data_IF_279945545401
#
_entry.id   IF_279945545401
#
_cell.length_a   1.000
_cell.length_b   1.000
_cell.length_c   1.000
_cell.angle_alpha   90.00
_cell.angle_beta   90.00
_cell.angle_gamma   90.00
#
_symmetry.space_group_name_H-M   'P 1'
#
loop_
_entity.id
_entity.type
_entity.pdbx_description
1 polymer ?
#
# COMPACT_ATOMS: atom_id res chain seq x y z
N UNK A 1 23.84 40.20 -6.16
CA UNK A 1 23.46 38.40 -5.14
C UNK A 1 21.96 38.64 -4.59
N UNK A 2 21.12 39.58 -4.43
CA UNK A 2 19.54 39.26 -4.38
C UNK A 2 18.82 38.16 -5.62
N UNK A 3 19.57 38.49 -6.88
CA UNK A 3 18.87 37.28 -7.85
C UNK A 3 19.17 36.11 -7.83
N UNK A 4 20.78 35.61 -7.19
CA UNK A 4 21.45 33.99 -7.11
C UNK A 4 20.40 33.47 -5.95
N UNK A 5 19.94 34.83 -4.91
CA UNK A 5 19.43 34.16 -3.41
C UNK A 5 17.76 33.21 -3.84
N UNK A 6 17.29 34.20 -4.64
CA UNK A 6 15.84 33.82 -5.60
C UNK A 6 15.92 32.10 -6.43
N UNK A 7 17.06 32.36 -6.84
CA UNK A 7 17.40 31.25 -8.04
C UNK A 7 17.46 29.88 -6.88
N UNK A 8 18.35 29.98 -5.55
CA UNK A 8 18.68 29.34 -4.79
C UNK A 8 17.42 28.57 -3.85
N UNK A 9 16.65 29.74 -3.76
CA UNK A 9 15.48 29.42 -2.83
C UNK A 9 14.20 29.22 -3.52
N UNK A 10 14.08 29.00 -4.98
CA UNK A 10 13.41 28.55 -5.80
C UNK A 10 13.69 27.30 -5.91
N UNK A 11 15.32 26.56 -6.17
CA UNK A 11 15.82 25.25 -6.45
C UNK A 11 15.09 24.48 -5.19
N UNK A 12 15.02 25.07 -3.93
CA UNK A 12 15.16 24.27 -2.69
C UNK A 12 13.51 23.82 -1.97
N UNK A 13 13.01 24.65 -2.68
CA UNK A 13 11.09 24.75 -2.53
C UNK A 13 10.55 23.63 -3.81
N UNK A 14 11.21 23.48 -4.71
CA UNK A 14 10.68 22.29 -5.45
C UNK A 14 11.31 21.06 -5.21
N UNK A 15 12.40 20.60 -4.52
CA UNK A 15 13.24 19.56 -3.96
C UNK A 15 11.96 18.85 -2.66
N UNK A 16 11.44 20.20 -2.01
CA UNK A 16 10.41 19.76 -0.55
C UNK A 16 9.32 19.40 -1.17
N UNK A 17 8.54 18.92 -2.44
CA UNK A 17 7.36 18.36 -3.09
C UNK A 17 7.76 17.07 -2.92
N UNK A 18 8.27 16.32 -2.49
CA UNK A 18 7.80 14.96 -2.64
C UNK A 18 6.52 14.85 -2.50
N UNK A 19 6.16 14.33 -3.26
CA UNK A 19 4.80 13.92 -3.77
C UNK A 19 4.28 12.41 -3.15
N UNK A 20 3.01 12.63 -2.16
CA UNK A 20 2.72 11.42 -1.85
C UNK A 20 1.78 10.96 -3.24
N UNK A 21 1.88 10.15 -3.17
CA UNK A 21 1.73 8.99 -3.96
C UNK A 21 0.29 7.93 -3.68
N UNK A 22 -0.57 8.19 -5.25
CA UNK A 22 -1.95 7.42 -5.06
C UNK A 22 -2.03 5.94 -5.19
N UNK A 23 -1.71 4.70 -4.25
CA UNK A 23 -1.62 3.60 -4.65
C UNK A 23 -2.56 2.74 -4.36
N UNK A 24 -2.36 1.39 -5.30
CA UNK A 24 -3.52 0.45 -4.68
C UNK A 24 -3.01 -1.01 -4.39
N UNK A 25 -3.46 -1.89 -4.08
CA UNK A 25 -2.54 -3.50 -3.81
C UNK A 25 -2.39 -3.57 -5.26
N UNK A 26 -1.81 -4.86 -5.71
CA UNK A 26 -0.83 -5.37 -6.94
C UNK A 26 -2.09 -5.98 -7.23
N UNK A 27 -2.52 -5.81 -8.41
CA UNK A 27 -3.20 -6.62 -9.37
C UNK A 27 -3.00 -8.07 -9.27
N UNK A 28 -3.23 -9.36 -8.99
CA UNK A 28 -2.87 -10.25 -9.58
C UNK A 28 -2.50 -10.68 -10.86
N UNK A 29 -3.62 -10.33 -11.51
CA UNK A 29 -3.56 -10.28 -12.98
C UNK A 29 -2.59 -9.87 -13.77
N UNK A 30 -1.97 -8.58 -13.45
CA UNK A 30 -1.37 -8.03 -14.30
C UNK A 30 0.27 -7.48 -13.58
N UNK A 31 0.22 -8.27 -12.90
CA UNK A 31 1.39 -7.84 -12.06
C UNK A 31 2.17 -9.65 -11.70
N UNK A 32 3.42 -9.28 -10.99
CA UNK A 32 4.11 -10.88 -11.20
C UNK A 32 3.82 -11.76 -9.71
N UNK A 33 2.50 -11.03 -9.09
CA UNK A 33 1.76 -11.98 -8.49
C UNK A 33 0.84 -12.82 -9.14
N UNK A 34 1.16 -13.26 -10.46
CA UNK A 34 0.46 -14.48 -11.38
C UNK A 34 1.62 -15.43 -10.93
N UNK A 35 2.68 -15.04 -10.91
CA UNK A 35 3.99 -16.50 -10.34
C UNK A 35 3.90 -16.65 -9.15
N UNK A 36 3.31 -16.04 -8.11
CA UNK A 36 3.75 -16.23 -6.65
C UNK A 36 4.56 -15.34 -6.47
N UNK A 37 4.83 -14.45 -7.15
CA UNK A 37 6.36 -13.27 -6.74
C UNK A 37 5.65 -12.05 -6.47
N UNK A 38 6.00 -11.36 -5.01
CA UNK A 38 5.58 -10.07 -4.56
C UNK A 38 6.19 -8.82 -5.38
N UNK A 39 5.39 -8.35 -6.16
CA UNK A 39 6.24 -6.68 -7.06
C UNK A 39 7.12 -6.12 -6.04
N UNK A 40 8.38 -5.54 -6.47
CA UNK A 40 8.94 -4.79 -5.71
C UNK A 40 7.49 -3.49 -5.63
N UNK A 41 7.71 -2.65 -4.23
CA UNK A 41 8.57 -3.03 -3.15
C UNK A 41 7.35 -3.77 -2.21
N UNK A 42 7.10 -4.55 -2.46
CA UNK A 42 6.19 -5.32 -2.07
C UNK A 42 7.18 -6.96 -1.23
N UNK A 43 7.00 -7.42 0.00
CA UNK A 43 7.42 -7.84 0.73
C UNK A 43 6.84 -9.05 0.99
N UNK A 44 6.93 -10.53 1.40
CA UNK A 44 6.03 -11.63 1.76
C UNK A 44 5.96 -11.40 3.32
N UNK A 45 4.64 -11.56 4.12
CA UNK A 45 3.90 -10.90 4.94
C UNK A 45 4.67 -12.37 5.82
N UNK A 46 5.88 -12.20 6.78
CA UNK A 46 6.11 -13.38 7.63
C UNK A 46 4.55 -14.20 8.50
N UNK A 47 3.39 -13.11 8.89
CA UNK A 47 2.28 -13.55 9.22
C UNK A 47 1.69 -13.96 8.62
N UNK A 48 1.42 -14.50 7.45
CA UNK A 48 0.21 -14.76 6.37
C UNK A 48 0.69 -16.16 6.77
N UNK A 49 -0.45 -17.03 6.60
CA UNK A 49 -0.94 -18.15 6.66
C UNK A 49 -0.37 -19.36 5.66
N UNK A 50 -0.01 -18.76 4.37
CA UNK A 50 0.12 -19.33 3.17
C UNK A 50 1.04 -18.33 2.73
N UNK A 51 1.90 -18.76 2.07
CA UNK A 51 3.19 -18.26 0.58
C UNK A 51 2.40 -17.88 -0.23
N UNK A 52 2.25 -16.42 -0.83
CA UNK A 52 1.96 -16.38 -2.06
C UNK A 52 2.70 -17.37 -3.36
N UNK A 53 1.81 -17.85 -4.53
CA UNK A 53 1.71 -19.10 -4.95
C UNK A 53 1.20 -18.53 -6.50
N UNK A 54 1.82 -19.08 -7.64
CA UNK A 54 1.58 -18.42 -8.67
C UNK A 54 0.41 -19.15 -9.10
N UNK A 55 -1.44 -18.79 -9.04
CA UNK A 55 -2.28 -19.34 -9.53
C UNK A 55 -3.80 -18.36 -10.63
N UNK A 56 -3.69 -19.27 -11.06
CA UNK A 56 -4.93 -18.59 -11.90
C UNK A 56 -6.42 -17.82 -11.06
N UNK A 57 -6.57 -18.55 -9.69
CA UNK A 57 -7.37 -18.28 -8.97
C UNK A 57 -7.55 -16.90 -8.54
N UNK A 58 -6.38 -16.58 -8.06
CA UNK A 58 -6.15 -15.71 -7.59
C UNK A 58 -6.54 -14.55 -7.13
N UNK A 59 -7.66 -13.92 -6.23
CA UNK A 59 -7.92 -12.60 -6.36
C UNK A 59 -7.88 -11.72 -5.04
N UNK A 60 -7.66 -10.42 -5.20
CA UNK A 60 -8.35 -9.97 -3.84
C UNK A 60 -9.44 -9.79 -3.34
N UNK A 61 -8.48 -9.84 -1.95
CA UNK A 61 -9.81 -9.86 -0.32
C UNK A 61 -9.92 -8.49 -0.04
N UNK A 62 -9.23 -8.34 0.20
CA UNK A 62 -9.03 -6.81 1.40
C UNK A 62 -7.55 -5.81 1.53
N UNK A 63 -7.47 -4.95 1.89
CA UNK A 63 -6.04 -4.16 2.53
C UNK A 63 -6.19 -3.62 3.56
N UNK A 64 -5.41 -4.12 4.46
CA UNK A 64 -4.99 -3.07 5.51
C UNK A 64 -4.27 -2.23 5.52
N UNK A 65 -4.21 -0.78 6.26
CA UNK A 65 -3.58 0.26 6.66
C UNK A 65 -3.10 -0.10 8.25
N UNK A 66 -1.67 -0.41 8.08
CA UNK A 66 -1.73 -0.56 9.87
C UNK A 66 -0.96 0.47 10.28
N UNK A 67 -1.10 0.78 11.82
CA UNK A 67 -0.90 1.58 12.68
C UNK A 67 0.09 1.51 13.61
N UNK A 68 0.83 1.53 13.80
CA UNK A 68 1.71 1.03 15.80
C UNK A 68 2.89 2.34 15.70
N UNK A 69 2.10 3.35 16.54
CA UNK A 69 2.62 4.81 16.70
C UNK A 69 3.21 5.46 15.39
N UNK A 70 4.71 5.38 15.34
CA UNK A 70 5.50 5.80 14.39
C UNK A 70 5.36 4.77 12.99
N UNK A 71 4.70 3.56 13.24
CA UNK A 71 5.04 2.62 12.73
C UNK A 71 3.92 2.54 11.48
N UNK A 72 3.91 2.71 10.34
CA UNK A 72 3.26 2.33 9.37
C UNK A 72 3.27 1.09 8.27
N UNK A 73 2.24 0.80 7.85
CA UNK A 73 2.39 0.14 6.76
C UNK A 73 1.14 -0.54 6.26
N UNK A 74 1.01 -1.30 4.76
CA UNK A 74 -0.36 -1.28 4.06
C UNK A 74 0.18 -3.24 3.74
N UNK A 75 -0.80 -3.99 3.95
CA UNK A 75 -0.99 -5.40 4.24
C UNK A 75 -2.38 -5.58 2.79
N UNK A 76 -2.01 -6.27 1.94
CA UNK A 76 -2.44 -6.50 1.09
C UNK A 76 -3.16 -8.59 0.87
N UNK A 77 -3.80 -8.74 1.14
CA UNK A 77 -4.30 -10.21 1.25
C UNK A 77 -5.58 -10.87 0.02
N UNK A 78 -5.05 -11.67 -0.59
CA UNK A 78 -5.40 -12.48 -1.26
C UNK A 78 -5.64 -13.63 -1.04
N UNK A 79 -6.69 -14.89 -2.01
CA UNK A 79 -6.83 -15.58 -2.37
C UNK A 79 -6.80 -15.98 -3.15
N UNK A 80 -6.64 -17.54 -3.15
CA UNK A 80 -5.81 -18.86 -4.16
C UNK A 80 -6.60 -20.40 -3.78
N UNK A 81 -6.18 -21.14 -4.62
CA UNK A 81 -6.68 -22.63 -4.06
C UNK A 81 -5.89 -23.23 -3.09
N UNK A 82 -4.94 -22.47 -2.65
CA UNK A 82 -4.00 -23.15 -1.47
C UNK A 82 -4.75 -22.15 -0.23
N UNK A 83 -5.57 -21.54 -0.42
CA UNK A 83 -5.90 -20.45 0.70
C UNK A 83 -5.56 -19.07 0.51
N UNK A 84 -6.24 -18.48 1.88
CA UNK A 84 -5.88 -16.69 1.91
C UNK A 84 -3.87 -16.94 2.14
N UNK A 85 -3.85 -15.50 1.56
CA UNK A 85 -2.05 -15.38 1.71
C UNK A 85 -1.70 -13.63 1.71
N UNK A 86 -1.22 -12.84 2.50
CA UNK A 86 -0.78 -11.35 2.64
C UNK A 86 0.49 -11.20 2.22
N UNK A 87 0.58 -9.90 1.69
CA UNK A 87 2.27 -9.73 0.98
C UNK A 87 2.04 -8.07 2.07
N UNK A 88 2.89 -7.46 2.75
CA UNK A 88 2.86 -6.02 3.23
C UNK A 88 4.02 -5.31 2.64
N UNK A 89 3.64 -3.90 2.29
CA UNK A 89 5.01 -3.20 2.60
C UNK A 89 4.65 -1.58 3.61
N UNK A 90 6.23 -1.64 4.16
CA UNK A 90 6.26 -1.14 5.53
C UNK A 90 6.79 0.29 4.60
N UNK A 91 5.78 1.29 4.83
CA UNK A 91 5.78 2.28 4.31
C UNK A 91 4.65 3.74 4.84
N UNK A 92 4.72 4.81 5.05
CA UNK A 92 4.24 6.19 5.14
C UNK A 92 3.22 5.99 4.86
N UNK A 93 1.95 5.79 5.23
CA UNK A 93 0.41 5.79 4.43
C UNK A 93 0.03 6.90 5.69
N UNK A 94 -1.29 7.83 4.86
CA UNK A 94 -1.89 8.76 5.39
C UNK A 94 -3.07 7.86 5.77
N UNK A 95 -2.94 8.08 7.36
CA UNK A 95 -4.19 8.01 7.69
C UNK A 95 -5.56 8.23 7.34
N UNK A 96 -6.28 7.36 7.07
CA UNK A 96 -7.51 7.45 6.20
C UNK A 96 -8.45 8.32 7.93
N UNK A 97 -9.72 9.21 7.10
CA UNK A 97 -10.74 9.70 7.87
C UNK A 97 -11.34 8.86 8.71
N UNK A 98 -12.27 8.52 9.87
CA UNK A 98 -12.57 8.05 10.42
C UNK A 98 -14.41 8.14 9.93
N UNK A 99 -14.86 9.20 8.82
CA UNK A 99 -15.81 9.47 8.03
C UNK A 99 -15.50 8.55 6.88
N UNK A 100 -14.37 8.02 6.06
CA UNK A 100 -13.95 7.43 4.97
C UNK A 100 -14.88 6.53 4.89
N UNK A 101 -16.12 6.28 3.48
CA UNK A 101 -16.78 5.04 3.47
C UNK A 101 -15.64 4.18 2.73
N UNK A 102 -14.80 3.96 2.33
CA UNK A 102 -13.90 2.76 1.91
C UNK A 102 -13.26 2.71 3.11
N UNK A 103 -13.23 2.75 3.95
CA UNK A 103 -11.97 2.55 5.41
C UNK A 103 -12.58 2.49 6.19
N UNK A 104 -12.62 1.20 7.12
CA UNK A 104 -13.33 0.90 8.27
C UNK A 104 -12.27 0.66 9.38
N UNK A 105 -12.93 1.63 10.44
CA UNK A 105 -11.67 1.54 11.12
C UNK A 105 -11.36 0.96 12.33
N UNK A 106 -10.20 -0.01 12.49
CA UNK A 106 -10.47 -1.24 13.24
C UNK A 106 -9.12 -1.08 14.46
N UNK A 107 -8.84 -2.08 15.45
CA UNK A 107 -7.91 -2.09 15.92
C UNK A 107 -6.55 -2.76 15.62
N UNK A 108 -6.33 -1.47 15.64
CA UNK A 108 -4.70 -1.36 15.12
C UNK A 108 -4.43 -0.81 13.61
N UNK A 109 -5.30 0.15 12.78
CA UNK A 109 -5.56 0.68 11.74
C UNK A 109 -7.12 0.37 11.01
N UNK A 110 -6.78 0.63 9.71
CA UNK A 110 -7.84 0.44 8.68
C UNK A 110 -8.10 -0.34 7.83
N UNK A 111 -9.03 -0.93 7.65
CA UNK A 111 -9.26 -2.31 6.56
C UNK A 111 -10.45 -1.61 5.12
N UNK A 112 -10.03 -2.14 4.41
CA UNK A 112 -10.82 -1.74 3.32
C UNK A 112 -10.72 -3.27 2.34
N UNK A 113 -12.63 -3.36 2.09
CA UNK A 113 -12.72 -4.40 1.22
C UNK A 113 -13.51 -4.31 0.05
N UNK A 114 -13.76 -3.63 -0.63
CA UNK A 114 -14.32 -2.71 -1.29
C UNK A 114 -14.34 -3.35 -3.16
N UNK A 115 -12.31 -3.41 -2.92
CA UNK A 115 -12.30 -4.06 -4.30
C UNK A 115 -10.74 -3.34 -4.31
N UNK A 116 -10.07 -3.46 -5.81
CA UNK A 116 -8.67 -3.46 -5.78
C UNK A 116 -8.58 -2.21 -5.86
N UNK A 117 -9.72 -1.37 -7.15
CA UNK A 117 -9.22 0.15 -7.35
C UNK A 117 -10.11 1.09 -6.40
N UNK A 118 -10.80 0.62 -5.33
CA UNK A 118 -11.62 1.50 -4.41
C UNK A 118 -10.90 1.24 -3.03
N UNK A 119 -9.91 0.70 -3.13
CA UNK A 119 -8.86 -0.11 -1.66
C UNK A 119 -8.22 1.16 -1.79
N UNK A 120 -7.86 1.95 -2.48
CA UNK A 120 -6.80 3.34 -2.57
C UNK A 120 -6.40 3.51 -1.42
N UNK A 121 -4.69 4.00 -1.18
CA UNK A 121 -4.30 4.63 0.10
C UNK A 121 -2.92 5.40 -0.67
N UNK A 122 -2.53 6.26 0.25
CA UNK A 122 -1.40 7.86 -0.40
C UNK A 122 -0.63 7.10 0.40
N UNK A 123 0.57 6.71 -0.04
CA UNK A 123 1.97 6.57 0.37
C UNK A 123 2.68 8.16 0.70
N UNK A 124 3.52 8.07 1.36
CA UNK A 124 4.84 9.55 1.43
C UNK A 124 6.41 8.73 0.57
#
# INVERSE_FOLDING_TARGET
MKKYHFIIFSFFLVHFATFGHATNCPDPETTSLKWGVPPDPWIVNPYSPNRPQGDKDTHFVRANILVAGYGQGVVCTYRNSAGEYSIWWQVRTKIPSRIDYNWIDTLGGFVCTQGLEQCQFYTA
#
